data_IF_129495138493
#
_entry.id   IF_129495138493
#
_cell.length_a   1.000
_cell.length_b   1.000
_cell.length_c   1.000
_cell.angle_alpha   90.00
_cell.angle_beta   90.00
_cell.angle_gamma   90.00
#
_symmetry.space_group_name_H-M   'P 1'
#
loop_
_entity.id
_entity.type
_entity.pdbx_description
1 polymer ?
#
# COMPACT_ATOMS: atom_id res chain seq x y z
N UNK A 1 -3.72 1.76 -14.41
CA UNK A 1 -4.75 0.75 -13.40
C UNK A 1 -4.26 1.07 -12.19
N UNK A 2 -5.53 0.52 -11.39
CA UNK A 2 -5.88 0.80 -9.90
C UNK A 2 -6.08 -0.60 -9.62
N UNK A 3 -5.29 -0.49 -8.20
CA UNK A 3 -5.00 -2.21 -7.80
C UNK A 3 -5.12 -1.58 -6.09
N UNK A 4 -6.36 -2.20 -6.01
CA UNK A 4 -6.64 -2.40 -3.88
C UNK A 4 -6.26 -3.26 -3.25
N UNK A 5 -5.28 -3.49 -2.43
CA UNK A 5 -5.15 -4.44 -1.24
C UNK A 5 -5.70 -4.08 0.06
N UNK A 6 -6.76 -4.99 0.50
CA UNK A 6 -7.51 -5.07 1.61
C UNK A 6 -6.73 -5.85 3.08
N UNK A 7 -6.00 -5.05 3.81
CA UNK A 7 -5.81 -5.87 4.66
C UNK A 7 -6.43 -5.51 6.22
N UNK A 8 -7.71 -5.46 6.17
CA UNK A 8 -8.58 -4.97 7.34
C UNK A 8 -8.91 -6.40 7.89
N UNK A 9 -8.54 -7.65 7.59
CA UNK A 9 -8.52 -8.52 8.13
C UNK A 9 -7.46 -9.28 8.56
N UNK A 10 -6.18 -8.69 9.07
CA UNK A 10 -5.41 -8.80 8.68
C UNK A 10 -4.24 -9.24 8.04
N UNK A 11 -3.04 -9.73 8.37
CA UNK A 11 -1.58 -9.81 7.32
C UNK A 11 -0.69 -8.97 6.64
N UNK A 12 -0.35 -8.11 7.48
CA UNK A 12 0.50 -6.79 7.71
C UNK A 12 1.63 -6.86 7.64
N UNK A 13 2.50 -7.97 7.98
CA UNK A 13 3.51 -8.42 7.82
C UNK A 13 4.69 -8.75 6.63
N UNK A 14 5.15 -10.33 7.04
CA UNK A 14 5.40 -10.83 5.23
C UNK A 14 4.87 -11.27 4.50
N UNK A 15 3.50 -11.66 4.99
CA UNK A 15 2.87 -12.14 3.69
C UNK A 15 2.35 -11.22 3.15
N UNK A 16 1.93 -9.98 3.81
CA UNK A 16 1.43 -8.85 3.04
C UNK A 16 2.43 -7.75 2.18
N UNK A 17 3.40 -7.81 2.99
CA UNK A 17 4.71 -7.33 1.85
C UNK A 17 4.54 -8.24 0.47
N UNK A 18 4.99 -9.57 0.69
CA UNK A 18 4.80 -10.40 -0.68
C UNK A 18 4.10 -10.04 -1.44
N UNK A 19 2.60 -10.24 -1.26
CA UNK A 19 1.44 -9.89 -1.54
C UNK A 19 1.26 -8.23 -2.32
N UNK A 20 2.21 -7.69 -1.46
CA UNK A 20 2.21 -6.17 -1.84
C UNK A 20 2.88 -5.72 -3.85
N UNK A 21 4.37 -6.81 -3.50
CA UNK A 21 5.09 -7.04 -4.05
C UNK A 21 4.30 -7.43 -5.72
N UNK A 22 3.91 -8.54 -5.76
CA UNK A 22 2.71 -9.34 -6.29
C UNK A 22 1.90 -7.96 -7.00
N UNK A 23 1.43 -7.28 -6.58
CA UNK A 23 0.59 -6.22 -6.73
C UNK A 23 1.40 -4.89 -7.41
N UNK A 24 2.66 -4.73 -7.21
CA UNK A 24 3.43 -3.89 -7.72
C UNK A 24 4.16 -4.44 -8.92
N UNK A 25 4.32 -5.80 -9.30
CA UNK A 25 4.72 -6.43 -10.59
C UNK A 25 3.64 -6.51 -11.36
N UNK A 26 2.26 -6.28 -11.09
CA UNK A 26 1.27 -6.74 -12.06
C UNK A 26 0.74 -5.57 -12.74
N UNK A 27 1.14 -4.34 -11.80
CA UNK A 27 0.82 -2.70 -12.21
C UNK A 27 1.53 -2.30 -13.72
N UNK A 28 1.10 -2.02 -14.15
CA UNK A 28 2.14 -0.33 -15.04
C UNK A 28 2.51 0.38 -14.55
N UNK A 29 3.03 1.65 -15.57
CA UNK A 29 4.27 2.57 -15.55
C UNK A 29 3.20 3.45 -14.83
N UNK A 30 1.61 3.46 -14.87
CA UNK A 30 0.89 4.68 -14.31
C UNK A 30 0.25 3.83 -13.62
N UNK A 31 0.65 2.68 -12.65
CA UNK A 31 -0.18 2.44 -11.83
C UNK A 31 -0.27 3.07 -10.56
N UNK A 32 -1.92 3.15 -9.80
CA UNK A 32 -2.25 3.37 -8.31
C UNK A 32 -2.50 2.27 -7.65
N UNK A 33 -2.20 1.69 -6.70
CA UNK A 33 -1.87 1.07 -5.60
C UNK A 33 -2.84 2.20 -4.48
N UNK A 34 -4.04 1.35 -3.78
CA UNK A 34 -4.42 1.70 -2.54
C UNK A 34 -4.82 0.60 -1.83
N UNK A 35 -4.04 0.83 -0.38
CA UNK A 35 -4.11 -0.13 0.68
C UNK A 35 -4.84 0.16 1.19
N UNK A 36 -5.48 -0.94 2.12
CA UNK A 36 -6.82 -0.40 2.91
C UNK A 36 -6.42 -1.31 4.05
N UNK A 37 -6.81 -0.35 5.42
CA UNK A 37 -6.22 -1.39 6.58
C UNK A 37 -7.15 -0.63 7.82
N UNK A 38 -6.80 -1.50 8.55
CA UNK A 38 -7.89 -1.18 10.12
C UNK A 38 -7.25 0.06 10.90
N UNK A 39 -7.26 0.72 11.36
CA UNK A 39 -6.85 2.22 11.65
C UNK A 39 -6.22 1.52 13.25
N UNK A 40 -6.86 0.26 14.24
CA UNK A 40 -5.87 -0.11 15.19
C UNK A 40 -4.63 -0.99 14.65
N UNK A 41 -4.20 -1.50 13.26
CA UNK A 41 -3.67 -2.13 12.87
C UNK A 41 -2.73 -1.33 12.00
N UNK A 42 -2.72 0.43 11.95
CA UNK A 42 -2.10 1.31 11.27
C UNK A 42 -0.73 1.62 11.06
N UNK A 43 -0.31 1.20 12.65
CA UNK A 43 1.22 0.86 12.82
C UNK A 43 1.91 0.13 12.72
N UNK A 44 0.99 -0.89 12.10
CA UNK A 44 1.86 -2.34 11.49
C UNK A 44 2.06 -2.03 10.16
N UNK A 45 1.51 -1.01 9.56
CA UNK A 45 1.83 -0.63 7.78
C UNK A 45 2.86 -0.09 7.70
N UNK A 46 4.13 0.21 8.35
CA UNK A 46 5.17 0.88 8.57
C UNK A 46 5.95 0.29 7.50
N UNK A 47 6.16 -1.79 7.40
CA UNK A 47 7.26 -2.51 6.67
C UNK A 47 6.45 -2.25 4.84
N UNK A 48 4.98 -2.35 4.82
CA UNK A 48 4.53 -1.52 3.71
C UNK A 48 4.72 -0.58 3.25
N UNK A 49 4.61 1.01 4.05
CA UNK A 49 5.24 2.14 3.46
C UNK A 49 7.09 1.98 3.13
N UNK A 50 7.55 1.78 4.38
CA UNK A 50 9.05 1.25 3.27
C UNK A 50 9.34 0.38 1.98
N UNK A 51 8.36 -0.80 1.81
CA UNK A 51 8.64 -1.22 0.80
C UNK A 51 8.45 -0.17 -0.83
N UNK A 52 7.02 0.12 -0.27
CA UNK A 52 6.64 1.70 -1.40
C UNK A 52 7.82 2.12 -1.58
N UNK A 53 8.69 2.69 -0.51
CA UNK A 53 9.56 3.82 -0.98
C UNK A 53 10.47 3.10 -1.31
N UNK A 54 11.29 1.58 -1.14
CA UNK A 54 11.81 1.08 -1.52
C UNK A 54 11.40 0.84 -3.21
N UNK A 55 10.55 0.50 -3.52
CA UNK A 55 10.14 0.16 -5.33
C UNK A 55 10.06 1.53 -5.51
N UNK A 56 10.81 2.49 -5.23
CA UNK A 56 10.34 4.49 -5.99
C UNK A 56 8.77 4.54 -5.92
N UNK A 57 7.65 4.20 -5.16
CA UNK A 57 6.45 4.98 -5.10
C UNK A 57 6.55 6.16 -4.13
N UNK A 58 5.64 7.02 -4.50
CA UNK A 58 5.13 7.82 -4.17
C UNK A 58 3.40 7.48 -2.96
N UNK A 59 3.91 8.50 -2.32
CA UNK A 59 2.55 7.39 -1.30
C UNK A 59 1.92 8.98 -0.43
N UNK A 60 0.11 8.93 -0.36
CA UNK A 60 0.06 9.62 0.36
C UNK A 60 -1.12 9.02 1.27
N UNK A 61 -1.03 9.19 2.35
CA UNK A 61 -1.40 8.89 3.43
C UNK A 61 -2.99 9.21 3.27
N UNK A 62 -4.30 8.85 3.09
CA UNK A 62 -5.67 9.26 3.05
C UNK A 62 -5.97 9.20 4.39
N UNK A 63 -5.77 9.86 5.41
CA UNK A 63 -5.91 9.79 6.65
C UNK A 63 -7.37 9.07 7.47
N UNK A 64 -7.23 8.25 8.54
CA UNK A 64 -8.07 7.50 9.26
C UNK A 64 -9.86 8.08 8.83
N UNK A 65 -10.61 7.63 8.05
CA UNK A 65 -11.89 7.84 7.78
C UNK A 65 -12.90 7.00 8.76
N UNK A 66 -12.66 7.28 10.38
CA UNK A 66 -13.20 6.08 11.09
C UNK A 66 -12.24 4.87 11.35
N UNK A 67 -12.47 3.72 11.35
CA UNK A 67 -11.78 2.57 11.26
C UNK A 67 -11.00 2.07 10.52
N UNK A 68 -10.80 2.81 9.46
CA UNK A 68 -9.78 2.18 8.12
C UNK A 68 -9.04 3.31 7.98
N UNK A 69 -7.95 3.03 7.81
CA UNK A 69 -6.68 3.89 7.31
C UNK A 69 -6.39 3.51 5.80
N UNK A 70 -5.92 4.57 5.21
CA UNK A 70 -5.60 4.28 3.40
C UNK A 70 -5.01 4.70 3.22
N UNK A 71 -4.01 4.05 2.10
CA UNK A 71 -2.88 4.48 1.84
C UNK A 71 -2.75 4.27 0.65
N UNK A 72 -2.64 5.64 -0.20
CA UNK A 72 -2.99 5.84 -1.70
C UNK A 72 -1.20 5.80 -2.30
N UNK A 73 -0.35 4.86 -3.12
CA UNK A 73 0.58 4.32 -3.63
C UNK A 73 0.71 5.21 -5.07
N UNK A 74 1.21 5.83 -5.29
CA UNK A 74 1.40 5.90 -7.38
C UNK A 74 3.23 5.18 -7.66
N UNK A 75 3.58 5.19 -8.84
CA UNK A 75 4.46 4.66 -9.05
C UNK A 75 4.87 6.14 -9.64
N UNK A 76 6.35 6.88 -9.19
CA UNK A 76 7.20 7.78 -9.10
C UNK A 76 7.41 7.56 -10.36
N UNK A 77 6.98 7.81 -11.93
CA UNK A 77 7.78 8.08 -12.83
C UNK A 77 8.81 8.71 -12.79
N UNK A 78 10.24 8.14 -12.19
CA UNK A 78 11.46 8.96 -12.59
C UNK A 78 11.75 8.67 -14.16
N UNK A 79 11.14 10.32 -14.82
CA UNK A 79 11.04 10.32 -16.30
C UNK A 79 13.00 10.22 -16.78
#
# INVERSE_FOLDING_TARGET
MNITLDFRNGNLGYPGVDRLRDAIGRMGPDGELTIMVNSNDAHETDMLVEELQRQGFDYQPKGSAGNIYNIIARRHLLH
#
